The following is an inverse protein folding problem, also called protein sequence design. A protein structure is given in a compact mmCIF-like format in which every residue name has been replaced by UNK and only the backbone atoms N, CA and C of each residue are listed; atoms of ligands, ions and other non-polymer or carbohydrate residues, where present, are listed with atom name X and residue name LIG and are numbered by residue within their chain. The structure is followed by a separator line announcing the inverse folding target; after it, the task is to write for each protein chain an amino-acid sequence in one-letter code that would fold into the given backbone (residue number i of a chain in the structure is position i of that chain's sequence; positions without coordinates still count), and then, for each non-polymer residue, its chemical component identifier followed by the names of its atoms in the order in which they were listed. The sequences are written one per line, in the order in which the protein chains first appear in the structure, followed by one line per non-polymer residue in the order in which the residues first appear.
data_IF_108304498047
#
_entry.id   IF_108304498047
#
_cell.length_a   1.000
_cell.length_b   1.000
_cell.length_c   1.000
_cell.angle_alpha   90.00
_cell.angle_beta   90.00
_cell.angle_gamma   90.00
#
_symmetry.space_group_name_H-M   'P 1'
#
loop_
_entity.id
_entity.type
_entity.pdbx_description
1 polymer ?
#
# COMPACT_ATOMS: atom_id res chain seq x y z
N UNK A 1 -20.61 -10.91 -37.43
CA UNK A 1 -18.91 -10.90 -36.96
C UNK A 1 -19.45 -11.23 -35.11
N UNK A 2 -19.38 -12.07 -34.41
CA UNK A 2 -19.78 -12.66 -33.11
C UNK A 2 -18.55 -11.27 -32.36
N UNK A 3 -19.44 -10.58 -31.31
CA UNK A 3 -18.11 -10.08 -30.28
C UNK A 3 -18.49 -10.46 -28.79
N UNK A 4 -18.18 -11.49 -28.97
CA UNK A 4 -17.81 -12.21 -27.44
C UNK A 4 -17.33 -11.60 -26.33
N UNK A 5 -18.59 -11.28 -25.55
CA UNK A 5 -18.04 -10.09 -24.53
C UNK A 5 -17.71 -11.52 -23.64
N UNK A 6 -16.14 -11.18 -22.94
CA UNK A 6 -15.87 -12.32 -21.97
C UNK A 6 -15.16 -11.66 -21.28
N UNK A 7 -16.36 -12.05 -20.03
CA UNK A 7 -16.73 -11.69 -18.74
C UNK A 7 -15.22 -12.62 -18.02
N UNK A 8 -14.34 -11.92 -17.24
CA UNK A 8 -13.72 -12.57 -16.60
C UNK A 8 -14.50 -12.76 -15.42
N UNK A 9 -15.27 -13.95 -15.36
CA UNK A 9 -15.85 -14.65 -13.79
C UNK A 9 -14.14 -14.28 -12.89
N UNK A 10 -13.99 -13.84 -11.96
CA UNK A 10 -13.44 -14.33 -10.80
C UNK A 10 -13.94 -15.30 -9.94
N UNK A 11 -13.14 -16.15 -10.03
CA UNK A 11 -12.93 -17.47 -9.95
C UNK A 11 -13.06 -17.25 -7.88
N UNK A 12 -13.39 -16.36 -7.24
CA UNK A 12 -13.33 -16.43 -6.06
C UNK A 12 -13.08 -17.99 -4.97
N UNK A 13 -12.29 -18.67 -5.37
CA UNK A 13 -12.67 -20.28 -4.19
C UNK A 13 -12.61 -19.73 -3.45
N UNK A 14 -13.58 -20.06 -2.36
CA UNK A 14 -14.20 -19.80 -1.31
C UNK A 14 -13.49 -21.22 -0.04
N UNK A 15 -12.13 -20.57 0.25
CA UNK A 15 -11.25 -21.68 0.83
C UNK A 15 -12.29 -22.34 2.09
N UNK A 16 -12.59 -23.36 2.21
CA UNK A 16 -13.08 -23.58 3.66
C UNK A 16 -12.16 -23.82 4.62
N UNK A 17 -12.03 -23.02 5.38
CA UNK A 17 -10.78 -22.92 6.98
C UNK A 17 -11.41 -23.86 7.57
N UNK A 18 -12.38 -24.56 8.02
CA UNK A 18 -12.34 -26.12 8.47
C UNK A 18 -11.52 -27.00 8.02
N UNK A 19 -11.02 -27.20 6.81
CA UNK A 19 -10.58 -28.55 6.36
C UNK A 19 -8.95 -27.86 6.48
N UNK A 20 -8.72 -26.93 7.36
CA UNK A 20 -7.12 -26.94 7.78
C UNK A 20 -6.38 -27.59 8.55
N UNK A 21 -5.39 -28.29 8.34
CA UNK A 21 -4.46 -29.34 9.10
C UNK A 21 -4.53 -28.43 10.29
N UNK A 22 -4.15 -28.88 11.30
CA UNK A 22 -3.40 -28.32 12.89
C UNK A 22 -2.38 -27.44 12.57
N UNK A 23 -1.15 -27.95 11.66
CA UNK A 23 0.09 -27.18 11.30
C UNK A 23 -0.49 -25.90 10.77
N UNK A 24 -1.35 -26.29 9.51
CA UNK A 24 -2.18 -24.65 8.85
C UNK A 24 -2.47 -23.75 9.63
N UNK A 25 -3.68 -23.61 10.74
CA UNK A 25 -4.20 -23.75 11.46
C UNK A 25 -3.38 -22.69 12.31
N UNK A 26 -2.12 -23.56 13.38
CA UNK A 26 -0.90 -23.00 13.87
C UNK A 26 -0.53 -21.75 12.84
N UNK A 27 -0.27 -21.55 12.09
CA UNK A 27 0.20 -20.83 11.07
C UNK A 27 -0.48 -19.80 10.90
N UNK A 28 -2.32 -19.74 10.45
CA UNK A 28 -3.19 -18.66 10.04
C UNK A 28 -3.01 -18.17 11.61
N UNK A 29 -3.59 -18.36 12.59
CA UNK A 29 -3.13 -18.14 14.14
C UNK A 29 -2.24 -17.30 14.75
N UNK A 30 -0.94 -17.73 13.68
CA UNK A 30 0.01 -17.03 13.83
C UNK A 30 0.13 -15.25 13.35
N UNK A 31 0.19 -15.88 12.16
CA UNK A 31 -0.22 -14.60 11.00
C UNK A 31 -1.72 -13.50 11.81
N UNK A 32 -2.64 -14.62 11.96
CA UNK A 32 -3.38 -13.31 12.59
C UNK A 32 -3.51 -12.57 13.61
N UNK A 33 -2.47 -13.28 14.27
CA UNK A 33 -1.98 -11.90 16.07
C UNK A 33 -1.11 -11.42 15.91
N UNK A 34 -0.58 -11.10 14.07
CA UNK A 34 0.19 -9.72 14.11
C UNK A 34 -0.57 -8.78 14.51
N UNK A 35 -0.48 -7.94 15.51
CA UNK A 35 -1.21 -7.07 15.39
C UNK A 35 -0.71 -5.50 14.31
N UNK A 36 -1.52 -5.27 13.82
CA UNK A 36 -1.58 -4.10 12.74
C UNK A 36 -0.50 -2.75 13.81
N UNK A 37 0.43 -2.25 13.01
CA UNK A 37 1.08 -1.10 13.64
C UNK A 37 0.24 -0.05 13.54
N UNK A 38 -0.07 0.70 14.15
CA UNK A 38 -0.84 2.35 14.01
C UNK A 38 0.00 3.31 14.83
N UNK A 39 0.55 4.57 13.68
CA UNK A 39 1.07 5.96 13.81
C UNK A 39 0.37 6.48 13.71
N UNK A 40 0.00 7.45 15.24
CA UNK A 40 -0.28 8.72 15.12
C UNK A 40 0.77 10.23 15.06
N UNK A 41 1.02 10.64 14.28
CA UNK A 41 2.04 11.88 14.04
C UNK A 41 1.12 13.42 14.02
N UNK A 42 1.53 13.99 15.24
CA UNK A 42 1.06 15.47 15.29
C UNK A 42 1.98 16.27 15.55
N UNK A 43 1.66 17.44 14.94
CA UNK A 43 2.48 18.61 15.09
C UNK A 43 2.03 20.30 14.03
N UNK A 44 2.54 21.52 14.71
CA UNK A 44 2.03 21.93 13.92
C UNK A 44 1.99 22.32 12.69
N UNK A 45 1.50 23.47 11.83
CA UNK A 45 1.36 23.89 11.04
C UNK A 45 2.87 24.34 10.63
N UNK A 46 2.86 23.72 8.84
CA UNK A 46 4.57 23.95 8.73
C UNK A 46 5.61 22.92 8.75
N UNK A 47 5.26 21.92 9.66
CA UNK A 47 7.01 20.94 10.36
C UNK A 47 6.60 20.42 9.19
N UNK A 48 6.30 19.82 8.22
CA UNK A 48 6.77 18.94 7.19
C UNK A 48 6.24 17.37 7.42
N UNK A 49 4.94 17.46 8.14
CA UNK A 49 4.03 16.30 7.59
C UNK A 49 3.30 15.70 6.86
N UNK A 50 3.78 16.36 5.93
CA UNK A 50 3.21 16.13 4.25
C UNK A 50 4.50 15.64 3.70
N UNK A 51 5.77 15.69 4.01
CA UNK A 51 7.05 15.52 3.08
C UNK A 51 7.16 14.17 4.14
N UNK A 52 7.38 13.76 5.75
CA UNK A 52 7.08 12.41 6.19
C UNK A 52 6.83 11.24 5.10
N UNK A 53 5.29 11.47 5.45
CA UNK A 53 4.28 10.55 4.43
C UNK A 53 5.04 10.66 3.32
N UNK A 54 5.55 11.18 2.50
CA UNK A 54 6.43 10.55 0.91
C UNK A 54 6.96 9.85 1.27
N UNK A 55 8.12 10.42 2.10
CA UNK A 55 9.28 9.30 2.17
C UNK A 55 8.82 8.36 3.29
N UNK A 56 7.94 7.64 3.80
CA UNK A 56 7.31 6.83 4.45
C UNK A 56 6.75 6.10 2.86
N UNK A 57 6.21 6.48 2.27
CA UNK A 57 5.65 5.90 0.78
C UNK A 57 6.61 5.65 0.02
N UNK A 58 7.64 6.19 -0.50
CA UNK A 58 8.88 5.84 -0.90
C UNK A 58 9.91 5.00 -0.18
N UNK A 59 9.83 4.82 0.87
CA UNK A 59 10.38 4.04 1.44
C UNK A 59 9.56 2.34 1.31
N UNK A 60 8.25 2.39 1.65
CA UNK A 60 7.59 1.07 1.18
C UNK A 60 7.45 0.97 -0.52
N UNK A 61 7.31 1.63 -1.04
CA UNK A 61 7.45 1.40 -2.38
C UNK A 61 9.15 0.47 -2.91
N UNK A 62 10.33 0.82 -2.32
CA UNK A 62 11.67 0.54 -2.24
C UNK A 62 11.83 -1.05 -1.80
N UNK A 63 11.18 -0.88 -0.65
CA UNK A 63 11.23 -2.38 -0.23
C UNK A 63 9.97 -3.27 -0.45
N UNK A 64 8.58 -3.23 -1.22
CA UNK A 64 8.02 -3.62 -2.21
C UNK A 64 8.58 -4.44 -3.48
N UNK A 65 9.58 -3.28 -3.75
CA UNK A 65 10.36 -3.50 -5.14
C UNK A 65 11.48 -4.78 -5.20
N UNK A 66 12.15 -4.56 -3.82
CA UNK A 66 12.89 -5.63 -3.29
C UNK A 66 12.72 -7.04 -3.14
N UNK A 67 11.72 -7.22 -2.32
CA UNK A 67 10.93 -8.43 -2.30
C UNK A 67 10.26 -8.50 -3.17
N UNK A 68 10.36 -8.30 -4.43
CA UNK A 68 8.68 -8.43 -5.70
C UNK A 68 7.62 -8.08 -5.41
N UNK A 69 7.67 -7.58 -4.15
CA UNK A 69 5.61 -7.78 -4.03
C UNK A 69 5.24 -7.06 -4.59
N UNK A 70 3.67 -6.71 -5.02
CA UNK A 70 2.87 -5.47 -5.47
C UNK A 70 2.89 -4.84 -4.56
N UNK A 71 2.78 -3.34 -5.23
CA UNK A 71 2.95 -2.33 -4.69
C UNK A 71 1.10 -2.15 -3.95
N UNK A 72 0.67 -2.25 -2.50
CA UNK A 72 -1.06 -2.38 -2.14
C UNK A 72 -0.71 -0.62 -1.07
N UNK A 73 -0.22 0.19 -1.03
CA UNK A 73 -0.16 0.95 -0.39
C UNK A 73 -1.38 2.49 -1.20
N UNK A 74 -2.19 2.70 0.32
CA UNK A 74 -2.92 3.72 -0.28
C UNK A 74 -3.25 5.00 0.56
N UNK A 75 -3.13 6.19 -0.41
CA UNK A 75 -2.90 7.45 0.40
C UNK A 75 -4.42 8.20 0.14
N UNK A 76 -4.81 8.45 1.81
CA UNK A 76 -6.16 9.37 1.38
C UNK A 76 -5.98 10.53 2.40
N UNK A 77 -6.60 11.71 1.89
CA UNK A 77 -6.54 12.68 2.74
C UNK A 77 -7.71 13.18 2.61
N UNK A 78 -8.45 14.35 3.61
CA UNK A 78 -9.88 14.42 3.92
C UNK A 78 -9.98 15.28 2.64
N UNK A 79 -9.06 16.20 1.65
CA UNK A 79 -9.76 17.43 1.36
C UNK A 79 -8.98 16.99 -0.19
N UNK A 80 -9.24 17.54 -0.94
CA UNK A 80 -8.56 17.47 -2.09
C UNK A 80 -7.22 17.97 -2.55
N UNK A 81 -7.38 19.69 -1.72
CA UNK A 81 -5.90 20.10 -1.78
C UNK A 81 -5.00 19.83 -1.24
N UNK A 82 -5.51 18.87 -0.15
CA UNK A 82 -4.35 17.87 0.84
C UNK A 82 -3.90 16.63 -0.27
N UNK A 83 -4.88 16.21 -0.91
CA UNK A 83 -4.20 15.07 -1.66
C UNK A 83 -3.57 15.70 -2.96
N UNK A 84 -3.62 16.54 -3.25
CA UNK A 84 -2.71 17.02 -4.67
C UNK A 84 -1.76 17.49 -4.01
N UNK A 85 -1.19 18.18 -2.76
CA UNK A 85 0.10 18.31 -2.01
C UNK A 85 0.83 17.22 -1.61
N UNK A 86 0.20 15.75 -1.76
CA UNK A 86 0.39 14.57 -1.38
C UNK A 86 1.59 14.34 -2.90
N UNK A 87 0.62 14.27 -3.49
CA UNK A 87 0.83 13.85 -5.14
C UNK A 87 2.14 14.78 -5.32
N UNK A 88 1.84 15.65 -5.42
CA UNK A 88 2.83 16.69 -6.32
C UNK A 88 4.49 16.38 -5.14
N UNK A 89 4.36 16.34 -4.18
CA UNK A 89 5.32 16.58 -3.78
C UNK A 89 6.64 14.45 -3.93
N UNK A 90 5.42 13.91 -3.91
CA UNK A 90 6.31 12.66 -4.96
C UNK A 90 6.70 12.57 -6.27
N UNK A 91 5.86 14.00 -7.13
CA UNK A 91 6.93 14.23 -8.76
C UNK A 91 8.21 14.78 -8.79
N UNK A 92 8.20 15.93 -7.48
CA UNK A 92 8.82 16.82 -7.05
C UNK A 92 10.54 15.84 -6.97
N UNK A 93 10.10 15.01 -5.98
CA UNK A 93 11.61 13.37 -5.89
C UNK A 93 11.61 12.84 -6.93
N UNK A 94 10.60 12.39 -7.56
CA UNK A 94 11.06 11.87 -8.81
C UNK A 94 11.97 12.11 -9.53
N UNK A 95 11.41 13.94 -9.33
CA UNK A 95 12.31 14.62 -11.07
C UNK A 95 13.82 15.10 -10.50
N UNK A 96 13.75 15.20 -9.25
CA UNK A 96 15.28 15.56 -8.16
C UNK A 96 15.74 14.33 -8.56
N UNK A 97 15.58 13.00 -8.16
CA UNK A 97 16.99 11.77 -8.23
C UNK A 97 17.09 11.80 -9.69
N UNK A 98 15.84 11.77 -10.59
CA UNK A 98 16.50 11.37 -12.14
C UNK A 98 17.31 12.41 -12.67
N UNK A 99 17.72 13.47 -11.96
CA UNK A 99 18.71 14.53 -12.57
C UNK A 99 20.06 14.95 -11.84
N UNK A 100 19.67 14.11 -10.53
CA UNK A 100 21.05 13.93 -9.48
C UNK A 100 22.03 13.00 -9.53
N UNK A 101 22.13 12.49 -10.72
CA UNK A 101 22.95 11.92 -11.38
C UNK A 101 24.23 12.23 -12.32
#
# INVERSE_FOLDING_TARGET
GQKASSSRQLVTTSIDLRTLSEKQRLIRERVESIAPLRIIVMGTAGTGKSYLINVIQGRLYEIAKEHNLHENNMVVAPTGVAALTLKAALYIRHFLFQYAG
#
